data_IF_224593473686
#
_entry.id   IF_224593473686
#
_cell.length_a   1.000
_cell.length_b   1.000
_cell.length_c   1.000
_cell.angle_alpha   90.00
_cell.angle_beta   90.00
_cell.angle_gamma   90.00
#
_symmetry.space_group_name_H-M   'P 1'
#
loop_
_entity.id
_entity.type
_entity.pdbx_description
1 polymer ?
#
# COMPACT_ATOMS: atom_id res chain seq x y z
N UNK A 1 -31.52 40.70 -18.20
CA UNK A 1 -30.67 39.95 -19.30
C UNK A 1 -30.16 38.43 -18.18
N UNK A 2 -30.34 37.63 -18.51
CA UNK A 2 -29.93 36.54 -17.97
C UNK A 2 -28.69 35.72 -18.38
N UNK A 3 -27.66 35.58 -18.06
CA UNK A 3 -26.67 35.22 -18.39
C UNK A 3 -26.41 33.21 -17.68
N UNK A 4 -26.34 32.49 -18.93
CA UNK A 4 -26.69 31.29 -19.05
C UNK A 4 -24.92 30.38 -18.20
N UNK A 5 -25.75 29.53 -17.18
CA UNK A 5 -24.67 28.83 -16.87
C UNK A 5 -24.06 27.85 -17.03
N UNK A 6 -23.14 27.57 -17.62
CA UNK A 6 -22.19 27.07 -18.25
C UNK A 6 -22.17 25.69 -17.35
N UNK A 7 -22.83 24.42 -17.93
CA UNK A 7 -22.36 22.99 -17.98
C UNK A 7 -21.16 23.01 -17.66
N UNK A 8 -20.21 22.68 -16.73
CA UNK A 8 -18.82 22.28 -17.03
C UNK A 8 -19.15 20.46 -16.74
N UNK A 9 -19.16 20.08 -18.13
CA UNK A 9 -19.07 18.64 -18.37
C UNK A 9 -17.26 18.46 -18.29
N UNK A 10 -17.13 17.43 -16.77
CA UNK A 10 -16.15 17.12 -16.63
C UNK A 10 -15.73 15.99 -17.32
N UNK A 11 -14.92 15.87 -18.51
CA UNK A 11 -13.93 15.43 -19.04
C UNK A 11 -13.48 13.95 -18.82
N UNK A 12 -14.09 13.08 -18.65
CA UNK A 12 -13.60 12.07 -18.60
C UNK A 12 -12.34 11.35 -18.96
N UNK A 13 -11.11 11.22 -18.52
CA UNK A 13 -9.76 10.96 -19.49
C UNK A 13 -10.24 9.95 -20.54
N UNK A 14 -10.16 9.76 -21.43
CA UNK A 14 -10.12 8.41 -22.14
C UNK A 14 -8.94 7.72 -21.74
N UNK A 15 -8.93 6.67 -20.96
CA UNK A 15 -7.91 5.83 -21.01
C UNK A 15 -7.54 4.97 -22.24
N UNK A 16 -6.41 5.82 -23.11
CA UNK A 16 -5.72 5.08 -24.35
C UNK A 16 -4.23 5.33 -24.62
N UNK A 17 -3.27 5.03 -24.17
CA UNK A 17 -1.94 5.71 -24.02
C UNK A 17 -1.77 4.51 -24.96
N UNK A 18 -0.98 5.18 -26.27
CA UNK A 18 -0.58 4.05 -26.95
C UNK A 18 0.84 3.39 -27.23
N UNK A 19 1.64 4.64 -26.40
CA UNK A 19 3.12 4.08 -26.16
C UNK A 19 3.52 4.58 -24.60
N UNK A 20 4.57 3.66 -24.30
CA UNK A 20 5.27 3.83 -22.98
C UNK A 20 6.06 5.10 -22.82
N UNK A 21 6.46 5.44 -23.57
CA UNK A 21 7.24 6.75 -24.00
C UNK A 21 6.09 8.09 -23.22
N UNK A 22 4.70 8.06 -23.81
CA UNK A 22 3.65 9.09 -23.31
C UNK A 22 3.44 9.12 -21.87
N UNK A 23 3.08 7.55 -21.44
CA UNK A 23 3.02 7.73 -19.99
C UNK A 23 4.05 7.86 -19.05
N UNK A 24 5.43 7.78 -19.36
CA UNK A 24 6.70 7.91 -19.02
C UNK A 24 7.22 9.66 -19.04
N UNK A 25 6.77 10.70 -20.10
CA UNK A 25 6.70 11.82 -20.00
C UNK A 25 6.01 12.49 -19.13
N UNK A 26 4.52 12.12 -18.94
CA UNK A 26 3.73 12.62 -18.23
C UNK A 26 4.16 12.80 -16.98
N UNK A 27 4.27 11.03 -16.50
CA UNK A 27 5.33 10.56 -15.28
C UNK A 27 6.14 12.15 -14.59
N UNK A 28 6.97 11.99 -15.92
CA UNK A 28 7.83 13.27 -15.27
C UNK A 28 7.52 14.73 -15.23
N UNK A 29 6.50 15.52 -16.21
CA UNK A 29 6.03 16.28 -15.64
C UNK A 29 4.76 16.36 -14.43
N UNK A 30 4.39 15.25 -13.74
CA UNK A 30 3.65 15.04 -12.53
C UNK A 30 4.67 15.31 -11.35
N UNK A 31 5.87 14.49 -11.51
CA UNK A 31 6.72 14.17 -10.62
C UNK A 31 8.25 14.56 -10.27
N UNK A 32 8.63 15.83 -12.00
CA UNK A 32 9.59 16.47 -11.57
C UNK A 32 10.67 15.11 -12.00
N UNK A 33 10.77 13.83 -11.96
CA UNK A 33 11.43 13.00 -11.94
C UNK A 33 11.54 11.72 -12.62
N UNK A 34 12.44 11.45 -13.20
CA UNK A 34 12.51 10.01 -14.63
C UNK A 34 11.98 8.66 -13.51
N UNK A 35 11.43 8.13 -14.77
CA UNK A 35 10.41 6.50 -14.22
C UNK A 35 11.82 5.44 -13.69
N UNK A 36 12.36 5.63 -12.78
CA UNK A 36 13.35 4.83 -11.76
C UNK A 36 13.48 3.43 -12.14
N UNK A 37 11.89 2.79 -12.62
CA UNK A 37 12.16 1.54 -12.92
C UNK A 37 11.77 0.98 -14.33
N UNK A 38 12.06 1.95 -15.34
CA UNK A 38 11.93 1.66 -17.00
C UNK A 38 13.02 0.63 -17.21
N UNK A 39 14.60 0.84 -16.50
CA UNK A 39 15.07 -0.45 -17.20
C UNK A 39 14.88 -1.76 -16.49
N UNK A 40 14.04 -1.69 -14.88
CA UNK A 40 13.66 -3.38 -14.05
C UNK A 40 12.41 -3.81 -14.93
N UNK A 41 11.27 -2.65 -15.69
CA UNK A 41 11.21 -3.13 -16.75
C UNK A 41 10.93 -3.82 -17.98
N UNK A 42 11.90 -3.28 -18.48
CA UNK A 42 13.11 -3.61 -19.57
C UNK A 42 13.39 -5.40 -19.43
N UNK A 43 13.89 -5.67 -18.52
CA UNK A 43 14.46 -6.25 -17.79
C UNK A 43 13.28 -7.64 -17.86
N UNK A 44 12.39 -7.30 -16.98
CA UNK A 44 11.18 -8.03 -17.00
C UNK A 44 10.24 -9.10 -18.23
N UNK A 45 10.39 -7.75 -19.01
CA UNK A 45 9.43 -8.07 -20.20
C UNK A 45 10.35 -9.26 -20.69
N UNK A 46 11.36 -9.68 -20.94
CA UNK A 46 12.15 -10.62 -21.70
C UNK A 46 12.35 -11.80 -21.30
N UNK A 47 11.66 -11.78 -19.99
CA UNK A 47 11.75 -13.19 -19.21
C UNK A 47 10.67 -14.17 -19.39
N UNK A 48 11.06 -15.55 -19.89
CA UNK A 48 9.75 -16.72 -20.17
C UNK A 48 9.01 -16.34 -19.52
N UNK A 49 8.79 -15.96 -17.79
CA UNK A 49 7.93 -15.89 -16.83
C UNK A 49 7.28 -14.81 -16.99
N UNK A 50 7.35 -13.64 -17.84
CA UNK A 50 6.24 -12.29 -18.25
C UNK A 50 6.00 -13.10 -19.48
N UNK A 51 6.44 -13.37 -20.68
CA UNK A 51 6.02 -13.91 -22.02
C UNK A 51 4.48 -15.22 -21.45
N UNK A 52 5.13 -16.05 -20.61
CA UNK A 52 3.77 -16.91 -20.07
C UNK A 52 2.69 -16.58 -18.99
N UNK A 53 2.84 -15.18 -18.62
CA UNK A 53 2.05 -14.48 -18.08
C UNK A 53 0.96 -13.61 -19.10
N UNK A 54 2.04 -12.76 -20.40
CA UNK A 54 0.97 -11.96 -20.57
C UNK A 54 0.30 -13.53 -21.97
N UNK A 55 0.38 -14.50 -22.56
CA UNK A 55 -0.03 -15.66 -23.18
C UNK A 55 -1.06 -15.96 -22.02
N UNK A 56 -0.83 -16.34 -21.23
CA UNK A 56 -2.11 -16.47 -19.91
C UNK A 56 -3.17 -15.23 -20.35
N UNK A 57 -2.94 -14.11 -20.16
CA UNK A 57 -3.76 -13.00 -20.10
C UNK A 57 -4.64 -12.95 -21.58
N UNK A 58 -3.94 -13.41 -22.10
CA UNK A 58 -4.49 -13.24 -23.79
C UNK A 58 -5.15 -14.27 -23.94
N UNK A 59 -5.17 -15.71 -23.63
CA UNK A 59 -6.05 -16.50 -23.54
C UNK A 59 -7.36 -16.59 -22.44
N UNK A 60 -7.08 -16.10 -21.36
CA UNK A 60 -8.04 -15.87 -20.70
C UNK A 60 -9.27 -14.95 -20.83
N UNK A 61 -9.13 -13.51 -22.05
CA UNK A 61 -9.59 -12.67 -22.44
C UNK A 61 -10.42 -13.82 -23.68
N UNK A 62 -10.13 -14.54 -24.27
CA UNK A 62 -10.76 -15.59 -25.44
C UNK A 62 -12.13 -16.48 -24.53
N UNK A 63 -11.92 -17.20 -23.55
CA UNK A 63 -12.80 -17.62 -23.00
C UNK A 63 -13.90 -16.84 -22.37
N UNK A 64 -14.27 -15.78 -22.11
CA UNK A 64 -14.87 -14.79 -22.01
C UNK A 64 -15.95 -13.76 -22.73
N UNK A 65 -15.13 -14.07 -23.96
CA UNK A 65 -15.90 -13.43 -25.27
C UNK A 65 -16.34 -13.80 -26.87
N UNK A 66 -17.23 -14.59 -26.83
CA UNK A 66 -17.95 -14.98 -27.51
C UNK A 66 -18.53 -13.43 -28.54
N UNK A 67 -18.67 -12.45 -29.20
CA UNK A 67 -18.68 -11.37 -29.11
C UNK A 67 -17.33 -10.46 -30.58
N UNK A 68 -18.04 -10.22 -31.80
CA UNK A 68 -17.14 -9.82 -32.73
C UNK A 68 -16.72 -8.68 -33.02
N UNK A 69 -15.84 -8.13 -33.09
CA UNK A 69 -15.30 -6.97 -34.19
C UNK A 69 -13.97 -6.14 -33.14
N UNK A 70 -13.07 -6.05 -34.55
CA UNK A 70 -11.72 -4.97 -34.38
C UNK A 70 -10.89 -5.63 -33.84
N UNK A 71 -10.46 -6.94 -34.78
CA UNK A 71 -9.04 -7.15 -35.12
C UNK A 71 -8.93 -5.61 -35.88
N UNK A 72 -7.37 -5.51 -35.47
CA UNK A 72 -6.60 -5.00 -36.31
C UNK A 72 -5.34 -4.01 -35.75
N UNK A 73 -5.60 -3.20 -34.61
CA UNK A 73 -4.52 -2.62 -34.45
C UNK A 73 -3.82 -2.79 -32.73
N UNK A 74 -4.30 -3.94 -32.13
CA UNK A 74 -3.24 -4.27 -31.09
C UNK A 74 -2.52 -5.05 -31.70
N UNK A 75 -2.20 -5.90 -32.56
CA UNK A 75 -1.22 -6.97 -33.00
C UNK A 75 -0.19 -5.89 -33.75
N UNK A 76 -0.11 -5.13 -34.34
CA UNK A 76 0.93 -4.13 -35.08
C UNK A 76 2.13 -4.14 -33.81
N UNK A 77 1.83 -3.72 -32.67
CA UNK A 77 2.73 -2.96 -31.64
C UNK A 77 3.99 -4.22 -31.18
N UNK A 78 3.56 -5.52 -31.67
CA UNK A 78 4.39 -6.03 -30.43
C UNK A 78 5.54 -6.98 -31.62
N UNK A 79 5.30 -6.90 -32.72
CA UNK A 79 6.05 -7.37 -33.74
C UNK A 79 7.41 -6.82 -34.50
N UNK A 80 7.14 -5.13 -34.53
CA UNK A 80 8.47 -4.50 -34.38
C UNK A 80 9.33 -4.72 -33.67
N UNK A 81 9.50 -5.00 -32.57
CA UNK A 81 10.36 -5.02 -31.65
C UNK A 81 10.91 -6.74 -31.69
N UNK A 82 10.74 -7.72 -32.37
CA UNK A 82 11.15 -8.48 -32.68
C UNK A 82 12.77 -8.44 -33.19
N UNK A 83 13.28 -7.50 -33.55
CA UNK A 83 14.04 -6.96 -35.09
C UNK A 83 15.72 -6.92 -34.05
N UNK A 84 15.85 -6.39 -33.30
CA UNK A 84 17.27 -6.38 -32.38
C UNK A 84 17.94 -7.25 -31.29
N UNK A 85 17.29 -8.22 -30.71
CA UNK A 85 17.80 -8.69 -29.73
C UNK A 85 18.06 -10.16 -30.29
N UNK A 86 19.47 -10.40 -30.60
CA UNK A 86 19.86 -11.81 -30.84
C UNK A 86 20.84 -11.97 -29.88
N UNK A 87 20.36 -12.30 -28.46
CA UNK A 87 21.31 -12.20 -27.33
C UNK A 87 21.65 -14.22 -27.34
N UNK A 88 22.85 -14.17 -27.75
CA UNK A 88 23.42 -15.75 -27.99
C UNK A 88 23.39 -16.12 -26.50
N UNK A 89 22.28 -17.15 -26.44
CA UNK A 89 21.84 -17.86 -24.91
C UNK A 89 23.00 -19.47 -25.67
N UNK A 90 23.97 -19.76 -25.10
CA UNK A 90 24.74 -20.79 -25.26
C UNK A 90 24.11 -22.26 -24.91
N UNK A 91 23.62 -23.26 -25.98
CA UNK A 91 22.73 -24.56 -25.76
C UNK A 91 23.72 -25.66 -25.24
N UNK A 92 24.07 -26.00 -23.75
CA UNK A 92 24.59 -26.80 -23.11
C UNK A 92 24.51 -27.98 -23.35
N UNK A 93 24.86 -28.66 -24.26
CA UNK A 93 25.27 -30.11 -24.00
C UNK A 93 23.64 -31.39 -23.52
N UNK A 94 23.56 -32.15 -24.07
CA UNK A 94 22.58 -33.28 -24.05
C UNK A 94 23.44 -34.19 -23.02
N UNK A 95 22.58 -34.12 -22.42
CA UNK A 95 23.05 -35.45 -21.52
C UNK A 95 22.41 -37.14 -21.37
N UNK A 96 23.63 -37.82 -22.07
CA UNK A 96 23.23 -39.37 -22.35
C UNK A 96 22.34 -40.08 -20.92
N UNK A 97 21.24 -40.25 -21.31
CA UNK A 97 20.46 -41.18 -20.27
C UNK A 97 21.17 -42.54 -20.18
N UNK A 98 21.51 -43.08 -19.15
CA UNK A 98 21.94 -44.23 -19.14
C UNK A 98 20.83 -44.54 -18.20
N UNK A 99 20.48 -46.19 -18.39
CA UNK A 99 19.23 -46.34 -17.79
C UNK A 99 19.77 -47.25 -16.40
N UNK A 100 19.31 -47.00 -15.35
CA UNK A 100 19.67 -47.88 -14.14
C UNK A 100 18.34 -47.87 -13.20
N UNK A 101 17.36 -49.08 -13.36
CA UNK A 101 17.07 -49.81 -12.22
C UNK A 101 15.90 -49.10 -11.47
N UNK A 102 14.68 -49.55 -11.66
CA UNK A 102 13.62 -49.18 -10.49
C UNK A 102 13.83 -49.46 -9.23
N UNK A 103 13.68 -48.89 -8.44
CA UNK A 103 12.88 -48.75 -7.12
C UNK A 103 12.03 -47.72 -7.08
N UNK A 104 10.81 -47.88 -6.72
CA UNK A 104 9.22 -47.42 -6.88
C UNK A 104 9.28 -45.87 -6.45
N UNK A 105 9.32 -44.68 -7.53
CA UNK A 105 9.66 -43.16 -6.99
C UNK A 105 8.28 -42.93 -6.67
N UNK A 106 7.02 -43.26 -6.45
CA UNK A 106 5.90 -42.98 -6.73
C UNK A 106 4.79 -42.52 -5.83
N UNK A 107 5.73 -41.59 -4.32
CA UNK A 107 4.80 -41.23 -3.63
C UNK A 107 5.50 -39.60 -2.96
N UNK A 108 7.00 -39.76 -3.12
CA UNK A 108 8.06 -38.47 -2.72
C UNK A 108 7.58 -36.70 -3.45
N UNK A 109 7.22 -37.05 -4.44
CA UNK A 109 7.27 -35.73 -5.41
C UNK A 109 5.69 -35.13 -4.91
N UNK A 110 4.80 -35.60 -4.87
CA UNK A 110 3.17 -35.30 -4.60
C UNK A 110 3.71 -35.20 -2.83
N UNK A 111 3.91 -35.28 -2.02
CA UNK A 111 4.44 -35.19 -0.73
C UNK A 111 4.84 -33.73 -1.09
N UNK A 112 6.64 -33.44 -1.73
CA UNK A 112 6.74 -32.00 -1.39
C UNK A 112 5.94 -30.94 -2.10
N UNK A 113 5.13 -31.14 -2.94
CA UNK A 113 4.38 -30.42 -3.66
C UNK A 113 3.17 -29.77 -2.86
N UNK A 114 2.75 -31.01 -1.63
CA UNK A 114 1.76 -30.44 -0.84
C UNK A 114 2.37 -29.75 0.13
N UNK A 115 3.04 -30.23 1.03
CA UNK A 115 4.46 -29.51 1.85
C UNK A 115 4.73 -27.95 1.41
N UNK A 116 5.16 -27.82 0.01
CA UNK A 116 5.33 -26.73 -0.46
C UNK A 116 3.94 -25.60 -0.30
N UNK A 117 2.63 -26.33 -0.88
CA UNK A 117 1.76 -25.56 -0.79
C UNK A 117 1.60 -24.87 0.38
N UNK A 118 1.81 -25.75 1.68
CA UNK A 118 1.41 -25.87 3.04
C UNK A 118 2.27 -24.38 3.28
N UNK A 119 3.62 -24.59 3.22
CA UNK A 119 4.62 -23.83 3.79
C UNK A 119 4.37 -22.00 3.13
N UNK A 120 3.83 -22.56 1.87
CA UNK A 120 3.05 -21.12 1.25
C UNK A 120 1.87 -20.63 1.99
N UNK A 121 0.64 -21.52 2.28
CA UNK A 121 0.15 -20.22 3.13
C UNK A 121 0.31 -19.99 4.17
N UNK A 122 0.87 -20.76 4.95
CA UNK A 122 1.76 -20.34 6.21
C UNK A 122 2.52 -18.91 6.37
N UNK A 123 3.58 -18.86 5.10
CA UNK A 123 4.31 -17.80 4.93
C UNK A 123 2.83 -16.50 4.19
N UNK A 124 2.05 -16.84 3.75
CA UNK A 124 0.35 -15.84 3.89
C UNK A 124 0.00 -15.63 4.80
N UNK A 125 -0.29 -16.74 5.62
CA UNK A 125 -0.93 -16.48 6.99
C UNK A 125 -0.20 -15.48 7.66
N UNK A 126 1.33 -15.64 8.15
CA UNK A 126 2.11 -14.75 8.83
C UNK A 126 2.61 -13.57 8.50
N UNK A 127 2.12 -13.44 6.77
CA UNK A 127 2.44 -12.01 6.44
C UNK A 127 0.87 -11.53 6.57
N UNK A 128 -0.38 -11.73 6.66
CA UNK A 128 -1.25 -11.23 7.41
C UNK A 128 -1.58 -10.92 8.58
N UNK A 129 -1.01 -11.57 9.63
CA UNK A 129 -1.00 -12.08 10.79
C UNK A 129 -0.24 -10.58 10.82
N UNK A 130 1.45 -10.28 10.95
CA UNK A 130 2.26 -9.51 10.61
C UNK A 130 1.51 -8.02 10.12
N UNK A 131 0.66 -8.15 9.34
CA UNK A 131 0.17 -6.56 8.60
C UNK A 131 -1.28 -6.10 9.81
N UNK A 132 -1.96 -7.24 10.27
CA UNK A 132 -3.10 -6.93 10.88
C UNK A 132 -2.26 -6.31 12.81
N UNK A 133 -1.66 -6.72 12.64
CA UNK A 133 -0.64 -6.23 13.82
C UNK A 133 -0.30 -4.94 14.01
N UNK A 134 0.63 -4.87 12.62
CA UNK A 134 1.08 -3.62 12.31
C UNK A 134 -0.30 -2.23 12.34
N UNK A 135 -1.22 -2.73 11.89
CA UNK A 135 -2.34 -1.96 11.69
C UNK A 135 -3.20 -1.69 13.21
N UNK A 136 -3.14 -2.87 14.05
CA UNK A 136 -3.33 -2.81 15.52
C UNK A 136 -1.79 -1.43 16.12
N UNK A 137 -1.27 -1.79 15.98
CA UNK A 137 -0.16 -0.85 16.55
C UNK A 137 -0.20 0.53 16.24
N UNK A 138 -0.39 0.68 14.90
CA UNK A 138 -0.64 1.82 14.34
C UNK A 138 -1.95 2.79 15.21
N UNK A 139 -2.85 1.69 14.66
CA UNK A 139 -4.57 2.38 15.72
C UNK A 139 -3.95 2.81 17.06
N UNK A 140 -3.32 1.90 18.28
CA UNK A 140 -2.76 2.00 19.45
C UNK A 140 -2.37 3.37 19.79
N UNK A 141 -1.11 3.56 19.14
CA UNK A 141 -0.35 4.56 18.78
C UNK A 141 -1.22 5.73 18.78
N UNK A 142 -2.04 6.02 17.56
CA UNK A 142 -2.77 7.45 17.50
C UNK A 142 -3.66 7.13 18.33
N UNK A 143 -4.48 6.43 18.93
CA UNK A 143 -5.03 6.38 20.31
C UNK A 143 -3.92 7.00 21.63
N UNK A 144 -3.35 6.81 21.91
CA UNK A 144 -1.85 6.92 23.03
C UNK A 144 -1.36 8.79 22.10
N UNK A 145 -1.21 9.09 21.28
CA UNK A 145 -0.98 10.22 20.84
C UNK A 145 -2.29 11.34 21.08
N UNK A 146 -3.60 10.89 20.69
CA UNK A 146 -4.86 11.41 21.22
C UNK A 146 -5.30 11.62 22.66
N UNK A 147 -4.62 10.36 23.53
CA UNK A 147 -4.91 10.87 25.11
C UNK A 147 -3.79 11.28 25.49
N UNK A 148 -2.68 11.44 25.11
CA UNK A 148 -1.88 12.79 25.38
C UNK A 148 -1.79 14.21 25.25
N UNK A 149 -2.17 14.07 23.88
CA UNK A 149 -2.94 15.75 23.36
C UNK A 149 -3.84 16.12 24.94
N UNK A 150 -4.92 14.76 24.72
CA UNK A 150 -5.82 15.68 25.64
C UNK A 150 -5.29 16.18 26.76
N UNK A 151 -4.52 14.83 27.29
CA UNK A 151 -3.90 15.41 28.60
C UNK A 151 -2.78 16.73 28.50
N UNK A 152 -2.27 17.05 27.62
CA UNK A 152 -2.06 18.36 27.67
C UNK A 152 -2.80 19.66 27.40
N UNK A 153 -3.90 19.30 26.66
CA UNK A 153 -4.68 20.38 26.73
C UNK A 153 -5.49 20.54 28.42
N UNK A 154 -5.83 19.84 28.90
CA UNK A 154 -6.31 19.71 30.34
C UNK A 154 -5.45 20.31 30.89
N UNK A 155 -4.34 19.94 30.94
CA UNK A 155 -3.15 20.76 32.06
C UNK A 155 -2.84 21.94 31.65
N UNK A 156 -3.14 22.08 30.55
CA UNK A 156 -3.14 23.60 30.03
C UNK A 156 -4.56 24.27 30.56
N UNK A 157 -5.52 24.09 30.40
CA UNK A 157 -6.82 24.54 31.19
C UNK A 157 -6.63 24.93 32.71
N UNK A 158 -6.27 23.82 33.48
CA UNK A 158 -6.13 23.70 34.76
C UNK A 158 -5.14 25.01 35.30
N UNK A 159 -3.98 24.69 34.19
CA UNK A 159 -2.92 26.24 34.57
C UNK A 159 -3.79 27.61 34.54
N UNK A 160 -4.57 27.32 33.40
CA UNK A 160 -5.43 28.70 33.33
C UNK A 160 -6.27 29.21 34.06
N UNK A 161 -6.79 27.93 35.12
CA UNK A 161 -7.63 28.71 35.96
C UNK A 161 -7.15 29.27 37.01
N UNK A 162 -5.78 27.69 37.13
CA UNK A 162 -4.94 28.36 38.54
C UNK A 162 -4.43 30.01 38.61
N UNK A 163 -3.95 30.44 37.43
CA UNK A 163 -3.48 31.56 37.18
C UNK A 163 -4.22 32.71 37.00
N UNK A 164 -5.51 32.50 36.77
CA UNK A 164 -6.53 33.47 36.36
C UNK A 164 -6.58 34.44 37.82
N UNK A 165 -6.29 36.00 36.97
CA UNK A 165 -6.46 36.66 38.00
C UNK A 165 -8.36 36.95 38.47
N UNK A 166 -8.43 36.86 39.62
CA UNK A 166 -9.96 37.28 40.38
C UNK A 166 -10.07 38.67 41.20
N UNK A 167 -9.14 39.36 40.55
CA UNK A 167 -9.51 40.96 41.05
C UNK A 167 -10.66 41.42 40.49
N UNK A 168 -10.80 41.34 39.10
CA UNK A 168 -11.77 42.16 38.00
C UNK A 168 -13.12 41.36 37.67
N UNK A 169 -13.14 39.82 38.28
CA UNK A 169 -14.34 39.22 38.49
C UNK A 169 -15.44 39.23 39.32
N UNK A 170 -16.70 39.22 38.81
CA UNK A 170 -17.54 39.37 39.08
C UNK A 170 -17.86 38.23 41.03
N UNK A 171 -18.39 38.61 42.03
CA UNK A 171 -17.76 37.52 43.15
C UNK A 171 -18.34 36.37 43.46
N UNK A 172 -19.84 36.48 42.57
CA UNK A 172 -20.47 34.87 42.32
C UNK A 172 -19.40 34.19 41.25
N UNK A 173 -18.76 34.47 40.57
CA UNK A 173 -17.69 34.02 39.45
C UNK A 173 -16.17 33.83 40.31
N UNK A 174 -16.01 34.63 40.85
CA UNK A 174 -14.88 34.54 41.81
C UNK A 174 -15.12 33.25 42.69
N UNK A 175 -16.06 33.04 43.28
CA UNK A 175 -16.44 31.67 44.30
C UNK A 175 -16.33 30.28 43.12
N UNK A 176 -16.57 30.56 42.35
CA UNK A 176 -16.99 29.24 41.26
C UNK A 176 -15.66 29.22 40.89
N UNK A 177 -14.35 30.01 40.38
CA UNK A 177 -13.24 29.71 40.22
C UNK A 177 -12.29 29.68 41.25
N UNK A 178 -12.62 29.97 42.56
CA UNK A 178 -11.86 29.21 43.68
C UNK A 178 -12.27 27.68 43.72
N UNK A 179 -13.49 27.70 44.28
CA UNK A 179 -13.78 26.27 44.09
C UNK A 179 -13.36 25.67 42.95
N UNK A 180 -13.09 25.78 41.88
CA UNK A 180 -12.47 25.04 41.12
C UNK A 180 -10.61 24.83 41.08
N UNK A 181 -10.12 25.67 41.42
CA UNK A 181 -9.06 25.88 41.98
C UNK A 181 -8.87 24.73 43.05
N UNK A 182 -9.43 24.69 44.20
CA UNK A 182 -9.53 23.55 45.19
C UNK A 182 -9.63 22.27 44.60
N UNK A 183 -10.58 21.94 43.61
CA UNK A 183 -10.56 20.77 43.44
C UNK A 183 -9.73 20.49 42.37
N UNK A 184 -8.58 21.08 41.70
CA UNK A 184 -7.63 20.89 40.69
C UNK A 184 -6.40 20.17 42.53
N UNK A 185 -6.17 21.01 42.93
CA UNK A 185 -5.48 20.98 43.97
C UNK A 185 -5.81 19.74 44.92
N UNK A 186 -6.89 19.00 45.11
CA UNK A 186 -7.83 18.30 45.55
C UNK A 186 -6.88 17.19 44.93
N UNK A 187 -7.32 16.84 43.82
CA UNK A 187 -7.18 16.03 42.75
C UNK A 187 -5.68 15.59 42.87
N UNK A 188 -4.80 17.09 42.40
CA UNK A 188 -3.44 16.35 42.95
C UNK A 188 -2.78 16.44 43.85
N UNK A 189 -3.36 15.80 45.31
CA UNK A 189 -2.89 15.65 46.37
C UNK A 189 -3.23 14.40 46.54
N UNK A 190 -4.65 13.47 45.96
CA UNK A 190 -5.13 12.28 45.82
C UNK A 190 -4.17 11.51 44.41
N UNK A 191 -3.61 11.98 43.56
CA UNK A 191 -2.83 11.40 42.12
C UNK A 191 -1.27 11.43 42.46
N UNK A 192 -0.83 12.80 43.02
CA UNK A 192 0.37 12.82 42.83
C UNK A 192 1.43 11.74 43.74
N UNK A 193 0.67 10.41 44.10
CA UNK A 193 1.20 9.18 43.97
C UNK A 193 2.03 8.24 42.71
N UNK A 194 1.85 8.83 42.32
CA UNK A 194 2.06 8.01 40.79
C UNK A 194 2.98 8.64 39.98
N UNK A 195 3.56 8.04 39.42
CA UNK A 195 4.87 7.78 38.26
C UNK A 195 5.09 9.39 37.77
N UNK A 196 6.06 10.17 38.46
CA UNK A 196 7.18 10.51 37.69
C UNK A 196 8.79 9.82 38.49
N UNK A 197 9.00 9.34 38.95
CA UNK A 197 10.57 8.70 38.99
C UNK A 197 10.95 6.94 38.41
N UNK A 198 11.39 6.79 37.49
CA UNK A 198 12.32 5.91 36.68
C UNK A 198 12.18 5.04 35.62
#
# INVERSE_FOLDING_TARGET
MPIPFRVMTVLRPSFRHSTIKDACDRFKEFKKKDFQFLHCWHVLRGTRKWEDYVEKMLTKRKAYGQGQGKKDAQLRCYTYIRSRCTVNIPKNGGIKRTKTEATDPMDTGHQIFQERQLEIQDREARAKERHYERQANIQERQLQVQVEQWEWTKRQDENKIMLMDLHNVSETAKEYFLNMQQDILQLQRRGGGSSFIQ
#
